data_IF_742546804077
#
_entry.id   IF_742546804077
#
_cell.length_a   1.000
_cell.length_b   1.000
_cell.length_c   1.000
_cell.angle_alpha   90.00
_cell.angle_beta   90.00
_cell.angle_gamma   90.00
#
_symmetry.space_group_name_H-M   'P 1'
#
loop_
_entity.id
_entity.type
_entity.pdbx_description
1 polymer ?
#
# COMPACT_ATOMS: atom_id res chain seq x y z
N UNK A 1 -59.52 14.91 -24.81
CA UNK A 1 -58.61 15.00 -23.68
C UNK A 1 -57.29 13.36 -24.05
N UNK A 2 -56.42 14.05 -24.46
CA UNK A 2 -55.39 13.21 -24.63
C UNK A 2 -53.93 13.62 -24.94
N UNK A 3 -53.50 14.93 -24.54
CA UNK A 3 -51.86 15.29 -25.16
C UNK A 3 -50.89 14.76 -24.17
N UNK A 4 -50.23 14.02 -24.21
CA UNK A 4 -48.58 14.00 -23.51
C UNK A 4 -47.62 14.74 -24.25
N UNK A 5 -47.07 15.86 -23.43
CA UNK A 5 -45.72 16.48 -23.96
C UNK A 5 -44.64 15.68 -22.80
N UNK A 6 -43.86 15.83 -23.69
CA UNK A 6 -42.28 15.50 -22.89
C UNK A 6 -41.17 13.91 -22.95
N UNK A 7 -40.80 13.78 -23.84
CA UNK A 7 -39.65 12.93 -23.27
C UNK A 7 -38.31 13.76 -22.80
N UNK A 8 -38.50 12.92 -21.17
CA UNK A 8 -37.28 14.26 -20.28
C UNK A 8 -36.23 13.31 -20.71
N UNK A 9 -35.24 14.35 -21.01
CA UNK A 9 -33.95 14.12 -21.34
C UNK A 9 -33.27 13.39 -19.84
N UNK A 10 -32.68 12.65 -20.31
CA UNK A 10 -31.81 11.78 -19.19
C UNK A 10 -30.09 12.74 -19.19
N UNK A 11 -30.12 13.25 -17.98
CA UNK A 11 -28.55 13.97 -17.96
C UNK A 11 -27.78 12.76 -17.13
N UNK A 12 -27.08 12.02 -17.50
CA UNK A 12 -26.25 11.25 -16.95
C UNK A 12 -25.78 12.07 -15.20
N UNK A 13 -25.59 10.79 -14.79
CA UNK A 13 -25.25 10.44 -12.98
C UNK A 13 -23.93 12.01 -12.51
N UNK A 14 -24.59 12.98 -12.52
CA UNK A 14 -23.69 13.61 -11.97
C UNK A 14 -22.87 13.48 -10.46
N UNK A 15 -22.20 12.80 -10.38
CA UNK A 15 -21.11 12.47 -8.75
C UNK A 15 -21.16 13.52 -8.35
N UNK A 16 -22.25 13.82 -7.02
CA UNK A 16 -22.59 14.97 -5.91
C UNK A 16 -21.18 15.25 -5.60
N UNK A 17 -20.94 16.38 -6.18
CA UNK A 17 -19.50 17.36 -5.40
C UNK A 17 -19.26 17.28 -4.18
N UNK A 18 -20.40 17.70 -3.21
CA UNK A 18 -21.05 17.40 -2.16
C UNK A 18 -20.73 16.57 -1.56
N UNK A 19 -21.29 15.43 -1.80
CA UNK A 19 -20.84 13.79 -1.33
C UNK A 19 -19.43 13.48 -1.01
N UNK A 20 -18.93 13.72 -2.36
CA UNK A 20 -17.11 13.93 -2.12
C UNK A 20 -16.49 14.70 -0.83
N UNK A 21 -17.05 16.06 -1.04
CA UNK A 21 -16.48 17.00 -0.39
C UNK A 21 -16.98 16.43 1.47
N UNK A 22 -17.88 15.95 1.33
CA UNK A 22 -18.89 14.99 2.52
C UNK A 22 -18.06 13.63 3.09
N UNK A 23 -17.42 13.37 2.33
CA UNK A 23 -16.70 11.64 2.30
C UNK A 23 -15.06 12.22 2.81
N UNK A 24 -14.54 13.37 2.13
CA UNK A 24 -13.66 14.00 2.81
C UNK A 24 -13.78 14.56 4.61
N UNK A 25 -14.59 14.96 4.59
CA UNK A 25 -14.80 15.55 5.65
C UNK A 25 -15.31 14.58 7.09
N UNK A 26 -15.94 13.31 6.46
CA UNK A 26 -15.90 12.28 7.09
C UNK A 26 -14.62 11.35 7.75
N UNK A 27 -14.02 11.21 6.88
CA UNK A 27 -12.58 10.81 6.84
C UNK A 27 -11.85 11.68 7.80
N UNK A 28 -11.73 12.95 7.47
CA UNK A 28 -10.75 13.65 8.19
C UNK A 28 -11.84 13.85 9.67
N UNK A 29 -12.55 13.21 9.86
CA UNK A 29 -13.41 12.91 11.33
C UNK A 29 -13.18 11.60 12.20
N UNK A 30 -12.53 10.62 11.03
CA UNK A 30 -12.99 9.26 11.35
C UNK A 30 -11.77 9.07 12.30
N UNK A 31 -10.52 9.57 12.60
CA UNK A 31 -9.75 9.11 13.78
C UNK A 31 -8.43 10.11 13.38
N UNK A 32 -8.41 10.90 14.00
CA UNK A 32 -7.39 12.28 14.25
C UNK A 32 -6.24 11.31 14.86
N UNK A 33 -5.89 10.57 15.47
CA UNK A 33 -4.88 9.67 16.34
C UNK A 33 -4.31 8.85 15.08
N UNK A 34 -5.13 8.49 14.07
CA UNK A 34 -4.28 7.44 13.31
C UNK A 34 -3.20 8.08 12.62
N UNK A 35 -2.28 7.13 12.49
CA UNK A 35 -0.78 7.50 11.91
C UNK A 35 -0.91 7.93 10.49
N UNK A 36 -0.42 9.24 9.79
CA UNK A 36 -0.53 9.09 8.03
C UNK A 36 0.05 8.08 7.17
N UNK A 37 0.51 6.65 7.62
CA UNK A 37 0.92 5.75 6.92
C UNK A 37 -0.33 4.79 7.11
N UNK A 38 -1.34 4.50 8.25
CA UNK A 38 -2.31 3.92 7.93
C UNK A 38 -3.37 4.50 7.22
N UNK A 39 -3.35 5.58 7.29
CA UNK A 39 -4.41 6.61 6.41
C UNK A 39 -3.98 6.60 5.06
N UNK A 40 -2.81 6.27 4.62
CA UNK A 40 -2.53 6.09 3.20
C UNK A 40 -2.80 4.80 2.78
N UNK A 41 -2.25 4.06 3.43
CA UNK A 41 -2.93 2.45 3.30
C UNK A 41 -4.26 1.94 3.39
N UNK A 42 -4.88 2.52 4.09
CA UNK A 42 -6.14 2.18 3.82
C UNK A 42 -7.19 3.24 2.82
N UNK A 43 -6.57 3.84 2.38
CA UNK A 43 -6.79 4.39 0.52
C UNK A 43 -6.28 3.73 -0.52
N UNK A 44 -5.00 3.54 -0.51
CA UNK A 44 -4.83 2.62 -0.97
C UNK A 44 -5.32 0.66 -1.32
N UNK A 45 -5.88 0.29 0.15
CA UNK A 45 -6.73 -0.68 0.32
C UNK A 45 -7.49 -0.64 1.40
N UNK A 46 -8.92 -0.77 1.20
CA UNK A 46 -9.74 -0.04 1.85
C UNK A 46 -10.17 -1.21 2.82
N UNK A 47 -9.76 -2.76 2.57
CA UNK A 47 -10.19 -3.69 3.39
C UNK A 47 -9.53 -3.93 4.48
N UNK A 48 -8.33 -3.20 4.52
CA UNK A 48 -7.49 -3.27 5.68
C UNK A 48 -7.60 -2.83 6.69
N UNK A 49 -7.00 -3.13 7.77
CA UNK A 49 -7.18 -2.51 9.24
C UNK A 49 -6.10 -1.41 9.52
N UNK A 50 -5.14 -1.49 8.95
CA UNK A 50 -4.03 -0.64 9.03
C UNK A 50 -3.23 -0.77 7.94
N UNK A 51 -1.96 0.04 8.06
CA UNK A 51 -0.70 -0.66 6.78
C UNK A 51 -0.06 -1.69 7.02
N UNK A 52 0.25 -2.18 8.59
CA UNK A 52 1.10 -3.56 8.56
C UNK A 52 -0.23 -4.61 8.02
N UNK A 53 -1.25 -4.52 8.33
CA UNK A 53 -2.77 -5.67 7.91
C UNK A 53 -2.54 -5.46 6.02
N UNK A 54 -2.32 -4.45 5.57
CA UNK A 54 -2.33 -3.87 4.66
C UNK A 54 -1.42 -4.78 3.57
N UNK A 55 0.13 -4.60 4.15
CA UNK A 55 1.42 -5.71 3.74
C UNK A 55 1.03 -6.63 3.77
N UNK A 56 0.59 -7.69 4.81
CA UNK A 56 0.26 -8.68 5.31
C UNK A 56 -0.45 -9.66 4.57
N UNK A 57 -2.06 -9.13 4.08
CA UNK A 57 -3.01 -9.53 3.69
C UNK A 57 -2.49 -9.91 2.26
N UNK A 58 -2.98 -11.02 1.73
CA UNK A 58 -2.75 -11.48 -0.04
C UNK A 58 -3.97 -11.56 -0.72
N UNK A 59 -4.23 -10.74 -1.54
CA UNK A 59 -5.46 -10.88 -2.25
C UNK A 59 -5.56 -12.38 -3.28
N UNK A 60 -6.55 -12.57 -3.97
CA UNK A 60 -6.76 -13.23 -4.63
C UNK A 60 -6.07 -13.08 -6.08
N UNK A 61 -5.26 -14.12 -7.03
CA UNK A 61 -4.65 -13.52 -8.10
C UNK A 61 -3.31 -13.17 -7.94
N UNK A 62 -1.78 -13.69 -8.19
CA UNK A 62 -0.65 -13.21 -8.22
C UNK A 62 -0.47 -11.65 -8.86
N UNK A 63 -1.23 -11.97 -10.01
CA UNK A 63 -0.60 -10.59 -10.89
C UNK A 63 -1.78 -9.03 -10.02
N UNK A 64 -3.04 -9.64 -9.56
CA UNK A 64 -3.64 -8.57 -8.99
C UNK A 64 -3.17 -8.20 -7.02
N UNK A 65 -2.48 -8.90 -6.51
CA UNK A 65 -2.03 -8.82 -5.47
C UNK A 65 -0.30 -8.24 -5.88
N UNK A 66 -0.10 -8.38 -7.02
CA UNK A 66 1.33 -7.80 -6.78
C UNK A 66 1.08 -6.08 -7.57
N UNK A 67 0.09 -6.11 -8.40
CA UNK A 67 -0.47 -4.91 -8.67
C UNK A 67 -0.86 -3.75 -7.25
N UNK A 68 -1.78 -4.81 -6.74
CA UNK A 68 -1.65 -4.21 -5.30
C UNK A 68 -0.61 -3.65 -4.55
N UNK A 69 0.32 -4.38 -4.07
CA UNK A 69 1.59 -4.54 -3.31
C UNK A 69 2.48 -2.86 -4.08
N UNK A 70 2.61 -3.14 -5.47
CA UNK A 70 3.44 -1.95 -6.39
C UNK A 70 2.62 -0.63 -6.05
N UNK A 71 1.72 -0.33 -6.36
CA UNK A 71 0.47 0.55 -5.35
C UNK A 71 0.97 0.86 -4.06
N UNK A 72 0.81 0.20 -2.77
CA UNK A 72 0.77 0.44 -1.44
C UNK A 72 2.63 1.45 -1.35
N UNK A 73 3.37 0.10 -2.18
CA UNK A 73 5.08 0.76 -2.18
C UNK A 73 5.10 1.77 -2.90
N UNK A 74 4.44 2.45 -3.91
CA UNK A 74 4.97 3.69 -4.61
C UNK A 74 4.09 4.40 -3.73
N UNK A 75 2.82 4.22 -2.44
CA UNK A 75 2.78 5.25 -1.84
C UNK A 75 3.78 5.50 -0.64
N UNK A 76 4.44 4.56 0.21
CA UNK A 76 5.27 4.34 0.80
C UNK A 76 6.56 5.14 0.48
N UNK A 77 6.64 5.07 -0.67
CA UNK A 77 7.64 5.49 -1.52
C UNK A 77 7.60 7.50 -1.54
N UNK A 78 6.68 7.49 -1.41
CA UNK A 78 6.25 8.94 -1.56
C UNK A 78 6.07 9.74 -0.69
N UNK A 79 6.14 9.21 0.46
CA UNK A 79 5.83 9.30 1.85
C UNK A 79 7.07 9.56 2.46
N UNK A 80 7.53 8.76 2.15
CA UNK A 80 9.40 8.72 2.60
C UNK A 80 9.43 9.74 2.16
N UNK A 81 9.72 10.09 0.45
CA UNK A 81 10.63 11.28 0.15
C UNK A 81 10.18 12.72 0.70
N UNK A 82 8.84 12.66 0.68
CA UNK A 82 8.00 14.10 1.26
C UNK A 82 7.89 14.06 2.97
N UNK A 83 8.04 13.39 3.67
CA UNK A 83 8.06 13.63 5.27
C UNK A 83 8.69 14.29 5.48
N UNK A 84 8.15 15.19 6.92
CA UNK A 84 8.49 16.40 7.12
C UNK A 84 9.83 16.26 8.07
N UNK A 85 9.95 15.34 8.80
CA UNK A 85 11.17 15.03 9.31
C UNK A 85 11.53 13.44 9.58
N UNK A 86 12.18 13.24 10.26
CA UNK A 86 13.60 11.82 10.11
C UNK A 86 13.19 11.07 10.22
N UNK A 87 12.24 11.00 11.37
CA UNK A 87 11.39 10.01 11.93
C UNK A 87 10.37 9.31 10.94
N UNK A 88 9.74 10.42 10.09
CA UNK A 88 8.55 9.62 9.42
C UNK A 88 9.18 9.06 8.50
N UNK A 89 10.15 9.86 7.63
CA UNK A 89 11.22 8.99 6.82
C UNK A 89 11.41 7.37 6.75
N UNK A 90 12.06 7.54 7.93
CA UNK A 90 12.24 6.46 8.51
C UNK A 90 11.52 4.98 8.76
N UNK A 91 10.19 5.84 9.52
CA UNK A 91 9.27 4.40 9.30
C UNK A 91 8.34 4.51 7.74
N UNK A 92 8.10 5.73 7.40
CA UNK A 92 7.87 4.83 5.47
C UNK A 92 9.09 4.48 4.33
N UNK A 93 10.26 4.71 4.56
CA UNK A 93 10.93 3.31 4.44
C UNK A 93 11.05 1.53 4.55
N UNK A 94 10.76 1.74 6.53
CA UNK A 94 10.39 0.80 6.93
C UNK A 94 9.08 0.17 6.30
N UNK A 95 8.18 0.51 6.00
CA UNK A 95 7.14 0.25 5.64
C UNK A 95 7.14 0.19 3.82
N UNK A 96 8.23 0.88 3.53
CA UNK A 96 8.01 0.08 1.62
C UNK A 96 9.11 -0.98 1.75
N UNK A 97 9.98 -1.25 2.75
CA UNK A 97 10.79 -2.56 2.53
C UNK A 97 10.08 -4.02 2.89
N UNK A 98 8.81 -3.73 4.03
CA UNK A 98 7.64 -4.36 4.32
C UNK A 98 7.27 -4.86 3.17
N UNK A 99 6.92 -3.84 1.91
CA UNK A 99 5.82 -4.30 1.08
C UNK A 99 6.86 -4.77 0.14
N UNK A 100 8.36 -4.56 -0.11
CA UNK A 100 8.79 -5.49 -1.45
C UNK A 100 9.18 -6.77 -0.89
N UNK A 101 9.42 -6.87 0.66
CA UNK A 101 9.24 -8.30 1.64
C UNK A 101 7.93 -9.06 1.19
N UNK A 102 7.09 -8.57 1.31
CA UNK A 102 5.34 -9.29 0.95
C UNK A 102 5.85 -9.27 -0.99
N UNK A 103 6.06 -8.69 -1.89
CA UNK A 103 6.45 -9.38 -3.33
C UNK A 103 7.38 -10.17 -3.16
N UNK A 104 8.57 -10.46 -2.27
CA UNK A 104 9.54 -11.87 -2.34
C UNK A 104 8.68 -13.03 -1.95
N UNK A 105 8.54 -13.22 -0.39
CA UNK A 105 7.76 -14.26 0.11
C UNK A 105 6.60 -14.74 -0.41
N UNK A 106 5.82 -14.18 -1.54
CA UNK A 106 4.63 -14.18 -2.09
C UNK A 106 4.41 -15.07 -2.92
N UNK A 107 5.50 -14.07 -3.93
CA UNK A 107 5.61 -14.01 -5.40
C UNK A 107 7.34 -14.81 -5.69
N UNK A 108 8.06 -14.55 -4.90
CA UNK A 108 9.49 -14.86 -5.64
C UNK A 108 9.50 -13.20 -6.97
N UNK A 109 9.53 -12.59 -6.46
CA UNK A 109 9.52 -10.94 -7.27
C UNK A 109 10.12 -9.98 -6.40
N UNK A 110 10.87 -9.45 -7.28
CA UNK A 110 11.39 -8.01 -6.59
C UNK A 110 10.33 -7.28 -7.46
N UNK A 111 9.41 -6.15 -6.91
CA UNK A 111 8.89 -5.43 -7.20
C UNK A 111 9.34 -3.79 -7.23
N UNK A 112 10.39 -3.87 -7.09
CA UNK A 112 11.46 -2.68 -6.94
C UNK A 112 12.68 -2.64 -8.14
N UNK A 113 13.21 -1.70 -8.62
CA UNK A 113 14.49 -1.64 -9.57
C UNK A 113 15.67 -1.63 -8.74
N UNK A 114 15.69 -1.08 -7.40
CA UNK A 114 16.72 -1.29 -6.51
C UNK A 114 17.81 -2.41 -6.69
N UNK A 115 19.03 -2.12 -6.47
CA UNK A 115 19.84 -3.51 -6.27
C UNK A 115 19.22 -4.23 -5.51
N UNK A 116 19.16 -5.36 -5.70
CA UNK A 116 18.78 -6.84 -4.64
C UNK A 116 19.37 -6.18 -3.31
N UNK A 117 20.91 -6.29 -3.39
CA UNK A 117 21.80 -6.01 -1.90
C UNK A 117 21.58 -5.18 -1.28
N UNK A 118 21.00 -3.88 -1.96
CA UNK A 118 20.67 -2.56 -1.14
C UNK A 118 18.75 -2.69 -0.27
N UNK A 119 18.23 -3.42 -1.17
CA UNK A 119 16.94 -4.00 -0.53
C UNK A 119 17.45 -5.27 0.40
N UNK A 120 17.90 -5.94 -0.01
CA UNK A 120 18.09 -7.02 1.33
C UNK A 120 18.30 -6.30 2.93
N UNK A 121 19.74 -5.81 2.45
CA UNK A 121 19.97 -4.89 3.86
C UNK A 121 18.91 -3.88 4.24
N UNK A 122 18.48 -3.03 3.55
CA UNK A 122 17.14 -2.51 4.00
C UNK A 122 15.58 -3.31 4.93
N UNK A 123 15.70 -4.64 4.32
CA UNK A 123 14.38 -5.49 5.04
C UNK A 123 15.78 -6.14 6.32
N UNK A 124 16.37 -6.13 6.29
CA UNK A 124 17.28 -6.93 7.61
C UNK A 124 17.03 -5.94 8.38
N UNK A 125 17.88 -4.35 7.95
CA UNK A 125 17.34 -3.15 9.01
C UNK A 125 16.05 -3.25 9.55
N UNK A 126 14.95 -3.73 8.76
CA UNK A 126 13.55 -3.94 9.41
C UNK A 126 13.16 -4.66 10.07
N UNK A 127 13.89 -6.23 10.13
CA UNK A 127 13.85 -7.48 10.66
C UNK A 127 14.01 -7.21 12.24
N UNK A 128 15.45 -6.38 12.00
CA UNK A 128 15.93 -5.82 13.60
C UNK A 128 15.38 -4.25 14.14
N UNK A 129 14.11 -3.83 13.96
CA UNK A 129 13.85 -2.64 14.09
C UNK A 129 12.36 -2.67 15.12
N UNK A 130 12.75 -3.02 16.50
CA UNK A 130 11.83 -3.28 17.56
C UNK A 130 10.68 -2.52 17.55
N UNK A 131 10.69 -1.10 16.72
CA UNK A 131 9.85 0.58 17.01
C UNK A 131 8.76 -0.48 16.02
N UNK A 132 9.48 -1.12 15.03
CA UNK A 132 8.01 -1.36 14.09
C UNK A 132 7.22 -2.83 14.22
N UNK A 133 5.84 -2.89 13.52
CA UNK A 133 4.79 -4.50 14.12
C UNK A 133 5.80 -5.36 14.08
N UNK A 134 5.33 -6.80 14.82
CA UNK A 134 6.14 -7.95 14.88
C UNK A 134 5.43 -8.82 13.78
N UNK A 135 4.37 -8.43 13.38
CA UNK A 135 4.18 -9.09 11.74
C UNK A 135 4.73 -8.34 10.60
N UNK A 136 5.60 -7.36 10.68
CA UNK A 136 6.31 -6.95 9.40
C UNK A 136 7.66 -7.63 9.43
N UNK A 137 7.89 -7.39 10.73
CA UNK A 137 9.86 -8.24 11.13
C UNK A 137 9.46 -9.69 10.49
N UNK A 138 8.68 -10.44 11.24
CA UNK A 138 7.99 -11.90 10.73
C UNK A 138 8.30 -11.83 9.29
N UNK A 139 7.44 -10.93 8.38
CA UNK A 139 7.82 -10.88 7.10
C UNK A 139 8.74 -10.81 6.51
N UNK A 140 9.54 -9.81 7.01
CA UNK A 140 11.35 -9.50 6.55
C UNK A 140 11.68 -11.25 6.96
N UNK A 141 11.97 -11.46 8.02
CA UNK A 141 12.62 -12.54 8.25
C UNK A 141 12.28 -13.72 7.09
N UNK A 142 10.77 -13.51 7.07
CA UNK A 142 10.55 -14.70 5.52
C UNK A 142 10.83 -14.49 4.61
N UNK A 143 11.16 -12.89 4.01
CA UNK A 143 12.05 -12.56 3.08
C UNK A 143 13.63 -12.81 3.09
N UNK A 144 14.30 -12.66 4.21
CA UNK A 144 15.39 -12.97 4.01
C UNK A 144 15.81 -14.49 3.77
N UNK A 145 14.81 -15.44 4.49
CA UNK A 145 15.19 -16.96 4.56
C UNK A 145 14.83 -17.66 2.83
N UNK A 146 13.73 -16.84 2.46
CA UNK A 146 13.72 -17.00 0.90
C UNK A 146 14.46 -16.26 -0.01
N UNK A 147 15.43 -15.08 0.12
CA UNK A 147 16.50 -14.41 -0.64
C UNK A 147 17.61 -15.37 -0.77
N UNK A 148 17.85 -15.78 0.53
CA UNK A 148 18.63 -17.25 0.42
C UNK A 148 18.81 -18.45 -0.07
N UNK A 149 17.70 -19.13 -0.19
CA UNK A 149 16.90 -20.17 -0.77
C UNK A 149 16.63 -20.57 -1.92
N UNK A 150 16.19 -19.35 -2.39
CA UNK A 150 14.93 -19.18 -3.80
C UNK A 150 15.53 -17.99 -4.92
N UNK A 151 15.44 -18.47 -6.13
CA UNK A 151 15.94 -17.47 -7.42
C UNK A 151 14.47 -16.61 -7.25
N UNK A 152 14.84 -15.49 -6.91
CA UNK A 152 13.87 -13.90 -6.87
C UNK A 152 14.02 -13.58 -8.09
N UNK A 153 12.77 -13.50 -9.06
CA UNK A 153 12.47 -12.75 -10.37
C UNK A 153 12.19 -11.20 -10.20
N UNK A 154 12.88 -10.37 -11.38
CA UNK A 154 12.06 -8.97 -11.19
C UNK A 154 10.76 -9.07 -12.51
N UNK A 155 9.58 -8.07 -11.70
CA UNK A 155 8.92 -8.03 -12.39
C UNK A 155 8.93 -7.25 -13.88
N UNK A 156 8.65 -7.41 -14.96
CA UNK A 156 8.86 -7.25 -16.34
C UNK A 156 7.86 -5.68 -15.85
N UNK A 157 8.58 -4.66 -16.94
CA UNK A 157 7.76 -3.27 -17.01
C UNK A 157 6.52 -3.20 -17.71
N UNK A 158 5.61 -3.34 -18.07
CA UNK A 158 4.70 -2.92 -18.84
C UNK A 158 4.80 -1.89 -19.14
#
# INVERSE_FOLDING_TARGET
>A
MNSNPMEESREPNAVDPLSDSLRWVLALGADPSRSPIDWLALELDPDARNAADAICRSVPGADADLDRLELLKSGFKSMRMSGENASDRRVAARYYAATIAAGVVRHRVWITEQRPERVTTAIEDLQQDDSMPESLRDLAKDAIETIDGEIIRRRPRN
#
